data_IF_573385590964
#
_entry.id   IF_573385590964
#
_cell.length_a   1.000
_cell.length_b   1.000
_cell.length_c   1.000
_cell.angle_alpha   90.00
_cell.angle_beta   90.00
_cell.angle_gamma   90.00
#
_symmetry.space_group_name_H-M   'P 1'
#
loop_
_entity.id
_entity.type
_entity.pdbx_description
1 polymer ?
#
# COMPACT_ATOMS: atom_id res chain seq x y z
N UNK A 1 50.06 -18.63 5.82
CA UNK A 1 50.47 -17.22 4.85
C UNK A 1 49.73 -16.72 4.31
N UNK A 2 48.73 -15.88 5.32
CA UNK A 2 47.85 -14.97 4.23
C UNK A 2 48.32 -13.22 4.26
N UNK A 3 48.93 -12.88 3.05
CA UNK A 3 49.34 -10.99 3.43
C UNK A 3 48.29 -10.04 3.58
N UNK A 4 48.94 -9.76 4.85
CA UNK A 4 48.07 -8.44 6.11
C UNK A 4 48.21 -7.37 4.86
N UNK A 5 46.85 -6.85 4.27
CA UNK A 5 46.17 -6.35 3.20
C UNK A 5 46.09 -5.14 4.04
N UNK A 6 46.75 -4.14 4.31
CA UNK A 6 46.47 -2.91 5.20
C UNK A 6 44.97 -2.18 5.16
N UNK A 7 44.06 -1.60 5.69
CA UNK A 7 43.11 -0.62 5.45
C UNK A 7 43.58 0.61 5.54
N UNK A 8 43.53 1.26 4.41
CA UNK A 8 44.14 2.49 4.66
C UNK A 8 42.81 3.04 4.94
N UNK A 9 42.29 3.17 6.17
CA UNK A 9 41.55 4.46 7.07
C UNK A 9 41.78 5.47 7.07
N UNK A 10 41.46 7.17 6.27
CA UNK A 10 41.81 8.08 6.53
C UNK A 10 42.23 9.05 5.38
N UNK A 11 40.89 9.18 4.77
CA UNK A 11 40.97 10.36 3.72
C UNK A 11 40.60 11.59 4.49
N UNK A 12 41.30 13.13 4.72
CA UNK A 12 40.62 14.15 5.41
C UNK A 12 40.62 14.88 4.23
N UNK A 13 39.55 15.67 4.57
CA UNK A 13 38.72 16.35 3.60
C UNK A 13 37.78 16.21 2.58
N UNK A 14 36.57 15.14 2.96
CA UNK A 14 35.72 16.15 1.84
C UNK A 14 35.24 16.85 2.37
N UNK A 15 35.03 18.04 1.37
CA UNK A 15 34.09 19.56 1.37
C UNK A 15 32.75 18.88 1.69
N UNK A 16 31.72 19.81 2.58
CA UNK A 16 30.73 19.80 2.85
C UNK A 16 29.95 19.57 1.05
N UNK A 17 28.86 19.22 0.74
CA UNK A 17 27.99 19.27 -0.64
C UNK A 17 27.69 20.40 -0.13
N UNK A 18 27.61 21.14 -1.71
CA UNK A 18 27.29 22.52 -1.82
C UNK A 18 26.06 22.26 -2.44
N UNK A 19 25.27 21.05 -2.35
CA UNK A 19 23.91 21.15 -2.92
C UNK A 19 22.54 22.06 -2.51
N UNK A 20 21.71 22.15 -2.55
CA UNK A 20 20.72 22.75 -2.16
C UNK A 20 19.67 21.42 -1.19
N UNK A 21 19.47 21.74 0.08
CA UNK A 21 18.69 20.81 0.50
C UNK A 21 17.76 20.06 -0.07
N UNK A 22 18.66 18.42 -0.43
CA UNK A 22 17.24 17.42 -0.88
C UNK A 22 16.04 18.23 0.10
N UNK A 23 15.11 18.19 -1.00
CA UNK A 23 13.64 17.71 -0.46
C UNK A 23 13.46 16.81 0.26
N UNK A 24 14.10 15.62 0.29
CA UNK A 24 13.96 14.36 0.74
C UNK A 24 15.07 14.16 2.18
N UNK A 25 15.40 15.13 2.94
CA UNK A 25 15.83 15.56 4.19
C UNK A 25 14.81 16.00 5.15
N UNK A 26 13.56 15.73 4.95
CA UNK A 26 12.43 16.18 5.58
C UNK A 26 12.39 14.81 6.29
N UNK A 27 13.01 14.86 7.24
CA UNK A 27 12.69 14.05 8.18
C UNK A 27 10.90 13.02 8.05
N UNK A 28 11.02 12.12 8.25
CA UNK A 28 9.97 11.31 7.69
C UNK A 28 8.92 11.48 9.07
N UNK A 29 9.16 11.88 10.32
CA UNK A 29 8.01 12.53 11.62
C UNK A 29 7.48 13.57 11.22
N UNK A 30 7.46 14.62 10.29
CA UNK A 30 6.71 15.89 10.75
C UNK A 30 5.67 16.12 9.50
N UNK A 31 5.46 14.97 8.73
CA UNK A 31 4.24 14.93 7.83
C UNK A 31 3.12 14.85 9.20
N UNK A 32 2.09 15.36 9.26
CA UNK A 32 1.08 16.02 10.30
C UNK A 32 0.06 14.73 10.31
N UNK A 33 0.45 13.84 11.07
CA UNK A 33 -0.83 12.76 10.74
C UNK A 33 -1.97 13.22 10.84
N UNK A 34 -2.48 12.98 9.72
CA UNK A 34 -4.21 13.22 9.29
C UNK A 34 -4.91 12.28 10.47
N UNK A 35 -5.46 13.53 11.80
CA UNK A 35 -5.74 12.81 12.55
C UNK A 35 -7.55 12.03 11.81
N UNK A 36 -7.67 10.57 12.12
CA UNK A 36 -9.05 10.00 11.73
C UNK A 36 -10.11 10.73 12.05
N UNK A 37 -11.64 10.32 11.43
CA UNK A 37 -12.64 10.84 11.73
C UNK A 37 -13.07 10.24 12.58
N UNK A 38 -13.96 10.45 13.93
CA UNK A 38 -14.61 9.40 14.55
C UNK A 38 -15.42 8.45 14.01
N UNK A 39 -15.92 8.45 12.85
CA UNK A 39 -16.57 7.49 12.14
C UNK A 39 -15.49 6.40 11.59
N UNK A 40 -14.16 7.00 10.49
CA UNK A 40 -13.33 6.35 10.23
C UNK A 40 -13.00 5.41 11.16
N UNK A 41 -12.67 5.74 12.68
CA UNK A 41 -11.83 4.89 13.83
C UNK A 41 -12.81 4.03 13.95
N UNK A 42 -14.09 4.22 14.03
CA UNK A 42 -15.39 3.12 14.82
C UNK A 42 -16.01 2.03 13.19
N UNK A 43 -15.41 2.45 12.17
CA UNK A 43 -15.58 1.26 10.99
C UNK A 43 -14.58 1.09 10.75
N UNK A 44 -13.24 1.44 11.29
CA UNK A 44 -11.86 0.48 11.25
C UNK A 44 -11.48 -0.53 12.72
N UNK A 45 -12.49 -0.23 13.53
CA UNK A 45 -12.23 -0.65 14.92
C UNK A 45 -13.61 -2.30 14.42
N UNK A 46 -14.56 -1.48 13.63
CA UNK A 46 -15.62 -2.77 13.68
C UNK A 46 -15.07 -3.79 12.83
N UNK A 47 -14.09 -3.79 11.44
CA UNK A 47 -13.30 -4.62 10.85
C UNK A 47 -12.39 -5.34 11.46
N UNK A 48 -11.58 -4.46 12.71
CA UNK A 48 -10.98 -5.07 13.72
C UNK A 48 -11.41 -6.02 14.76
N UNK A 49 -12.88 -5.97 15.06
CA UNK A 49 -13.21 -6.84 15.88
C UNK A 49 -13.85 -7.97 14.51
N UNK A 50 -13.84 -7.68 13.69
CA UNK A 50 -14.48 -8.99 12.66
C UNK A 50 -13.39 -9.73 12.07
N UNK A 51 -12.21 -9.56 11.95
CA UNK A 51 -11.12 -10.19 10.95
C UNK A 51 -9.59 -10.23 12.24
N UNK A 52 -10.01 -9.44 13.00
CA UNK A 52 -8.37 -9.61 13.99
C UNK A 52 -9.21 -9.30 15.98
N UNK A 53 -9.78 -10.22 15.99
CA UNK A 53 -10.56 -9.93 17.44
C UNK A 53 -9.56 -9.56 18.62
N UNK A 54 -8.29 -10.51 18.19
CA UNK A 54 -6.91 -9.95 19.44
C UNK A 54 -6.75 -8.92 19.44
N UNK A 55 -6.49 -8.24 18.08
CA UNK A 55 -6.12 -6.76 18.15
C UNK A 55 -6.93 -5.77 18.29
N UNK A 56 -8.11 -6.04 18.04
CA UNK A 56 -9.20 -4.73 18.47
C UNK A 56 -9.36 -5.32 19.82
N UNK A 57 -8.81 -5.97 20.62
CA UNK A 57 -9.46 -5.69 22.01
C UNK A 57 -8.20 -4.68 22.53
N UNK A 58 -6.62 -5.33 22.29
CA UNK A 58 -5.45 -4.74 22.69
C UNK A 58 -5.75 -3.36 21.60
N UNK A 59 -6.97 -3.08 20.87
CA UNK A 59 -6.09 -1.40 20.53
C UNK A 59 -7.50 -0.49 21.89
N UNK A 60 -8.58 -1.61 21.66
CA UNK A 60 -9.88 -1.20 23.12
C UNK A 60 -8.86 -0.71 24.35
N UNK A 61 -8.22 -1.73 24.77
CA UNK A 61 -7.83 -1.33 26.29
C UNK A 61 -6.64 -0.21 26.26
N UNK A 62 -5.88 -0.13 25.03
CA UNK A 62 -5.02 1.12 24.88
C UNK A 62 -5.73 2.25 24.74
N UNK A 63 -6.89 2.50 24.15
CA UNK A 63 -7.78 3.40 23.96
C UNK A 63 -8.22 3.95 25.37
N UNK A 64 -8.97 2.79 25.62
CA UNK A 64 -8.87 3.25 27.99
C UNK A 64 -8.03 3.83 28.37
N UNK A 65 -6.73 3.39 28.08
CA UNK A 65 -5.59 3.97 29.14
C UNK A 65 -4.93 5.12 28.91
N UNK A 66 -5.05 5.36 27.25
CA UNK A 66 -3.88 6.22 26.38
C UNK A 66 -4.55 6.56 25.10
N UNK A 67 -6.10 7.56 25.07
CA UNK A 67 -6.47 7.79 23.74
C UNK A 67 -5.67 8.58 22.76
N UNK A 68 -4.55 9.07 22.87
CA UNK A 68 -3.56 9.45 22.06
C UNK A 68 -2.51 8.71 21.72
N UNK A 69 -2.28 7.28 22.54
CA UNK A 69 -1.50 6.48 21.88
C UNK A 69 -2.22 5.36 20.94
N UNK A 70 -3.54 5.24 21.34
CA UNK A 70 -4.87 4.70 20.21
C UNK A 70 -4.67 5.18 18.77
N UNK A 71 -4.88 6.56 19.12
CA UNK A 71 -4.94 7.52 17.49
C UNK A 71 -3.76 7.03 16.65
N UNK A 72 -2.48 7.12 17.46
CA UNK A 72 -1.00 6.83 16.55
C UNK A 72 -0.78 5.18 16.25
N UNK A 73 -1.28 4.47 16.80
CA UNK A 73 -1.44 3.10 16.69
C UNK A 73 -2.10 3.03 15.72
N UNK A 74 -3.58 3.23 15.77
CA UNK A 74 -4.24 3.04 14.94
C UNK A 74 -4.37 3.67 13.48
N UNK A 75 -3.75 5.42 13.70
CA UNK A 75 -3.48 5.61 12.51
C UNK A 75 -2.21 5.30 11.77
N UNK A 76 -1.16 4.44 11.89
CA UNK A 76 -0.23 3.65 11.38
C UNK A 76 -0.99 3.09 10.68
N UNK A 77 -1.89 2.20 11.21
CA UNK A 77 -2.17 0.68 10.55
C UNK A 77 -3.81 1.51 9.47
N UNK A 78 -4.00 2.71 9.51
CA UNK A 78 -5.11 3.16 8.78
C UNK A 78 -4.85 2.67 7.43
N UNK A 79 -3.28 3.46 6.39
CA UNK A 79 -3.27 2.79 5.23
C UNK A 79 -3.76 1.31 4.73
N UNK A 80 -3.50 0.66 5.55
CA UNK A 80 -3.71 -1.12 5.32
C UNK A 80 -5.47 -1.07 5.30
N UNK A 81 -6.13 -0.65 6.50
CA UNK A 81 -7.38 -0.83 6.66
C UNK A 81 -8.31 -0.08 5.83
N UNK A 82 -7.72 1.01 5.51
CA UNK A 82 -8.62 1.89 3.89
C UNK A 82 -8.92 0.91 2.97
N UNK A 83 -6.94 0.35 2.82
CA UNK A 83 -7.06 -0.27 1.31
C UNK A 83 -8.00 -1.53 1.90
N UNK A 84 -8.14 -2.16 2.55
CA UNK A 84 -9.07 -3.17 2.69
C UNK A 84 -10.49 -2.78 2.43
N UNK A 85 -11.02 -1.64 3.48
CA UNK A 85 -12.62 -1.07 3.14
C UNK A 85 -12.80 -0.87 1.36
N UNK A 86 -11.93 -0.57 1.20
CA UNK A 86 -12.25 0.29 -0.43
C UNK A 86 -11.34 -1.00 -1.51
N UNK A 87 -11.47 -2.08 -0.95
CA UNK A 87 -10.72 -3.08 -2.07
C UNK A 87 -11.88 -4.24 -2.45
N UNK A 88 -12.04 -4.34 -3.71
CA UNK A 88 -12.93 -5.59 -3.81
C UNK A 88 -12.91 -6.54 -3.31
N UNK A 89 -14.21 -7.42 -3.05
CA UNK A 89 -14.30 -8.35 -2.06
C UNK A 89 -12.93 -9.65 -2.23
N UNK A 90 -12.55 -9.74 -3.32
CA UNK A 90 -12.09 -10.93 -3.20
C UNK A 90 -10.43 -10.59 -2.76
N UNK A 91 -10.09 -8.86 -3.18
CA UNK A 91 -8.32 -8.34 -2.91
C UNK A 91 -8.62 -8.20 -1.80
N UNK A 92 -9.48 -7.87 -1.38
CA UNK A 92 -10.09 -7.94 0.57
C UNK A 92 -10.06 -9.00 1.00
N UNK A 93 -10.46 -10.21 0.84
CA UNK A 93 -10.23 -11.50 0.89
C UNK A 93 -8.43 -11.77 1.70
N UNK A 94 -7.89 -11.49 0.31
CA UNK A 94 -6.86 -11.55 0.00
C UNK A 94 -5.71 -10.76 1.34
N UNK A 95 -5.99 -9.48 1.20
CA UNK A 95 -5.53 -8.62 2.06
C UNK A 95 -5.48 -8.97 3.53
N UNK A 96 -6.91 -9.46 3.74
CA UNK A 96 -6.86 -9.49 5.13
C UNK A 96 -6.01 -11.23 5.55
N UNK A 97 -6.06 -12.30 4.55
CA UNK A 97 -5.04 -13.16 4.78
C UNK A 97 -3.69 -12.78 4.72
N UNK A 98 -3.13 -12.26 3.98
CA UNK A 98 -2.29 -11.68 4.24
C UNK A 98 -1.43 -10.87 5.61
N UNK A 99 -2.01 -10.25 6.00
CA UNK A 99 -2.15 -9.45 7.44
C UNK A 99 -2.30 -10.55 8.49
N UNK A 100 -2.97 -11.89 8.83
CA UNK A 100 -2.92 -12.47 9.64
C UNK A 100 -1.75 -13.62 8.99
N UNK A 101 -1.33 -13.92 7.93
CA UNK A 101 -0.09 -14.51 8.22
C UNK A 101 1.24 -13.66 8.57
N UNK A 102 1.22 -12.67 7.87
CA UNK A 102 2.21 -11.63 8.81
C UNK A 102 1.93 -11.52 10.67
N UNK A 103 0.96 -11.27 10.97
CA UNK A 103 0.72 -11.75 12.58
C UNK A 103 1.46 -12.82 13.54
N UNK A 104 0.70 -14.14 12.36
CA UNK A 104 1.57 -15.34 12.30
C UNK A 104 2.81 -15.32 12.53
N UNK A 105 3.81 -14.51 11.66
CA UNK A 105 5.53 -14.69 11.56
C UNK A 105 5.81 -13.64 12.46
N UNK A 106 5.26 -12.88 13.32
CA UNK A 106 6.01 -11.64 14.06
C UNK A 106 5.67 -12.60 15.77
N UNK A 107 4.73 -12.95 15.68
CA UNK A 107 4.40 -14.11 16.76
C UNK A 107 5.29 -14.64 16.68
N UNK A 108 5.80 -15.55 15.89
CA UNK A 108 6.67 -17.06 16.21
C UNK A 108 8.16 -16.63 15.99
N UNK A 109 8.79 -15.33 15.64
CA UNK A 109 9.75 -14.81 15.79
C UNK A 109 10.38 -14.75 17.12
N UNK A 110 9.58 -13.95 18.13
CA UNK A 110 10.10 -13.79 19.23
C UNK A 110 9.96 -14.78 20.07
N UNK A 111 9.41 -15.92 19.76
CA UNK A 111 9.06 -17.42 20.33
C UNK A 111 10.56 -18.00 20.11
N UNK A 112 10.86 -18.15 18.65
CA UNK A 112 11.65 -18.28 18.07
C UNK A 112 13.39 -18.30 18.89
N UNK A 113 13.37 -16.95 18.93
CA UNK A 113 14.49 -16.54 19.73
C UNK A 113 14.81 -16.80 20.97
N UNK A 114 13.48 -16.69 22.16
CA UNK A 114 13.61 -17.62 23.06
C UNK A 114 14.02 -18.97 23.45
N UNK A 115 13.85 -19.77 22.45
CA UNK A 115 13.59 -21.02 22.40
C UNK A 115 15.30 -21.81 22.79
N UNK A 116 15.03 -22.77 23.70
CA UNK A 116 16.40 -23.10 24.38
C UNK A 116 16.62 -24.72 24.41
N UNK A 117 15.31 -25.56 23.66
CA UNK A 117 15.61 -26.89 23.09
C UNK A 117 15.54 -26.66 21.94
N UNK A 118 16.19 -28.24 21.35
CA UNK A 118 16.33 -27.96 19.47
C UNK A 118 14.98 -28.56 19.03
N UNK A 119 14.08 -29.38 19.44
CA UNK A 119 13.16 -29.98 19.57
C UNK A 119 11.77 -28.70 19.37
N UNK A 120 11.89 -27.86 20.34
CA UNK A 120 10.99 -26.59 20.20
C UNK A 120 11.18 -25.74 18.71
N UNK A 121 13.02 -25.48 19.12
CA UNK A 121 13.03 -24.72 17.71
C UNK A 121 12.66 -25.34 16.17
N UNK A 122 12.92 -26.46 16.18
CA UNK A 122 12.46 -27.29 14.64
C UNK A 122 10.69 -27.13 14.16
N UNK A 123 10.25 -27.18 16.10
CA UNK A 123 8.64 -26.82 15.34
C UNK A 123 8.15 -25.24 15.38
N UNK A 124 8.68 -24.75 16.09
CA UNK A 124 8.60 -23.41 15.56
C UNK A 124 9.21 -22.73 14.40
N UNK A 125 10.58 -23.55 14.15
CA UNK A 125 10.62 -23.14 12.83
C UNK A 125 9.74 -23.42 11.47
N UNK A 126 9.44 -24.94 11.68
CA UNK A 126 8.30 -25.52 10.66
C UNK A 126 6.70 -24.63 10.57
N UNK A 127 6.62 -23.67 12.21
CA UNK A 127 5.57 -23.69 11.67
C UNK A 127 5.75 -21.91 11.44
N UNK A 128 6.58 -21.09 11.22
CA UNK A 128 7.44 -19.83 10.57
C UNK A 128 7.75 -20.33 9.30
N UNK A 129 8.20 -21.68 8.74
CA UNK A 129 8.16 -21.81 7.08
C UNK A 129 6.78 -22.04 6.57
N UNK A 130 5.61 -22.45 6.78
CA UNK A 130 4.46 -22.99 6.96
C UNK A 130 3.53 -20.98 6.60
N UNK A 131 3.85 -20.28 7.61
CA UNK A 131 3.31 -18.81 7.98
C UNK A 131 4.18 -18.22 6.44
N UNK A 132 4.95 -18.25 6.59
CA UNK A 132 5.71 -17.63 5.45
C UNK A 132 5.35 -18.39 3.90
N UNK A 133 5.37 -19.14 3.64
CA UNK A 133 4.82 -19.87 2.63
C UNK A 133 3.38 -19.62 2.26
N UNK A 134 2.46 -19.97 3.30
CA UNK A 134 1.47 -19.16 2.89
C UNK A 134 1.31 -17.53 2.62
N UNK A 135 1.72 -16.66 3.37
CA UNK A 135 1.84 -15.44 3.06
C UNK A 135 2.50 -15.26 1.58
N UNK A 136 3.35 -16.07 1.13
CA UNK A 136 3.87 -16.07 -0.43
C UNK A 136 2.93 -16.04 -1.15
N UNK A 137 2.13 -16.97 -0.94
CA UNK A 137 1.02 -18.02 -2.11
C UNK A 137 0.39 -16.80 -1.85
N UNK A 138 -0.25 -16.18 -1.15
CA UNK A 138 -1.11 -15.20 -1.25
C UNK A 138 -0.88 -14.11 -1.93
N UNK A 139 0.38 -13.58 -1.26
CA UNK A 139 1.01 -12.34 -2.32
C UNK A 139 1.32 -12.38 -4.18
N UNK A 140 1.68 -13.73 -4.28
CA UNK A 140 1.53 -14.18 -5.99
C UNK A 140 -0.16 -13.98 -6.13
N UNK A 141 -0.91 -14.32 -5.56
CA UNK A 141 -2.55 -14.38 -5.53
C UNK A 141 -2.85 -12.85 -5.48
N UNK A 142 -2.67 -12.15 -5.23
CA UNK A 142 -2.39 -10.59 -4.91
C UNK A 142 -2.05 -9.69 -6.33
N UNK A 143 -0.99 -10.28 -6.45
CA UNK A 143 -0.26 -9.69 -7.79
C UNK A 143 -0.59 -10.10 -9.19
N UNK A 144 -1.68 -11.67 -9.17
CA UNK A 144 -1.87 -12.45 -10.57
C UNK A 144 -3.31 -11.38 -10.71
N UNK A 145 -4.30 -10.69 -9.49
CA UNK A 145 -5.41 -10.13 -9.35
C UNK A 145 -5.22 -8.92 -10.31
N UNK A 146 -3.78 -8.21 -9.04
CA UNK A 146 -3.60 -6.34 -10.13
C UNK A 146 -3.29 -7.07 -11.71
N UNK A 147 -2.43 -7.62 -11.86
CA UNK A 147 -1.99 -8.00 -13.39
C UNK A 147 -3.37 -8.24 -14.39
N UNK A 148 -4.19 -9.07 -13.96
CA UNK A 148 -5.39 -9.11 -14.23
C UNK A 148 -6.35 -8.09 -14.23
N UNK A 149 -6.53 -7.29 -13.33
CA UNK A 149 -7.07 -6.22 -13.48
C UNK A 149 -6.52 -5.34 -14.61
N UNK A 150 -5.46 -5.06 -14.79
CA UNK A 150 -4.30 -3.60 -15.56
C UNK A 150 -4.22 -4.19 -16.71
N UNK A 151 -4.56 -5.29 -17.03
CA UNK A 151 -4.86 -6.04 -18.21
C UNK A 151 -5.96 -5.31 -18.90
N UNK A 152 -7.11 -5.78 -18.25
CA UNK A 152 -8.16 -5.39 -18.58
C UNK A 152 -8.70 -4.14 -18.95
N UNK A 153 -7.97 -3.31 -18.12
CA UNK A 153 -8.07 -1.38 -18.50
C UNK A 153 -7.50 -1.16 -19.77
N UNK A 154 -6.12 -2.13 -19.81
CA UNK A 154 -5.22 -1.50 -20.69
C UNK A 154 -5.91 -2.30 -22.05
N UNK A 155 -6.60 -3.23 -21.98
CA UNK A 155 -7.35 -3.68 -23.15
C UNK A 155 -8.65 -2.45 -23.93
N UNK A 156 -9.20 -2.26 -22.17
CA UNK A 156 -10.19 -1.26 -22.56
C UNK A 156 -10.00 -0.15 -23.53
N UNK A 157 -8.78 0.57 -22.78
CA UNK A 157 -7.92 1.90 -23.56
C UNK A 157 -7.70 1.69 -24.86
N UNK A 158 -6.95 0.47 -24.86
CA UNK A 158 -6.59 -0.06 -26.60
C UNK A 158 -8.10 0.29 -27.67
N UNK A 159 -9.24 -0.19 -26.87
CA UNK A 159 -10.56 -0.03 -27.95
C UNK A 159 -10.87 1.15 -27.93
N UNK A 160 -10.60 2.35 -26.66
CA UNK A 160 -11.14 3.35 -26.93
C UNK A 160 -9.96 4.04 -27.72
N UNK A 161 -9.03 3.73 -27.95
CA UNK A 161 -7.98 4.82 -28.77
C UNK A 161 -8.35 4.41 -30.80
N UNK A 162 -8.54 2.88 -30.68
CA UNK A 162 -8.47 2.20 -31.87
C UNK A 162 -9.96 2.75 -32.14
N UNK A 163 -11.35 3.12 -31.71
CA UNK A 163 -12.48 4.03 -32.03
C UNK A 163 -11.90 5.06 -32.16
N UNK A 164 -11.13 6.32 -31.30
CA UNK A 164 -10.77 7.02 -32.08
C UNK A 164 -9.88 7.38 -32.95
N UNK A 165 -8.82 6.47 -33.22
CA UNK A 165 -8.54 6.29 -34.73
C UNK A 165 -9.18 6.30 -36.04
N UNK A 166 -9.91 4.94 -35.99
CA UNK A 166 -11.08 4.94 -36.91
C UNK A 166 -11.72 6.08 -37.09
N UNK A 167 -12.00 6.94 -36.07
CA UNK A 167 -13.07 8.36 -35.99
C UNK A 167 -12.17 9.60 -36.10
N UNK A 168 -11.10 8.96 -36.43
CA UNK A 168 -10.37 10.56 -36.38
C UNK A 168 -10.81 11.69 -37.46
N UNK A 169 -11.28 11.67 -38.62
CA UNK A 169 -11.49 12.12 -38.98
C UNK A 169 -12.35 13.15 -39.25
N UNK A 170 -13.68 12.31 -38.71
CA UNK A 170 -14.64 13.08 -38.15
C UNK A 170 -14.58 13.97 -37.23
N UNK A 171 -13.85 13.05 -36.02
CA UNK A 171 -13.76 14.07 -34.70
C UNK A 171 -12.51 15.47 -34.91
N UNK A 172 -12.16 15.28 -36.24
CA UNK A 172 -11.03 16.38 -36.56
C UNK A 172 -12.06 17.51 -37.57
N UNK A 173 -13.34 16.82 -38.07
CA UNK A 173 -14.24 17.92 -38.43
C UNK A 173 -15.28 18.65 -37.96
N UNK A 174 -15.18 17.95 -36.76
CA UNK A 174 -16.13 18.25 -35.65
C UNK A 174 -15.49 18.97 -34.78
N UNK A 175 -14.04 19.12 -34.64
CA UNK A 175 -13.61 20.35 -33.80
C UNK A 175 -13.02 21.98 -34.56
N UNK A 176 -12.47 21.00 -36.05
CA UNK A 176 -12.66 22.71 -37.03
C UNK A 176 -13.92 23.47 -37.13
N UNK A 177 -15.07 22.42 -36.66
CA UNK A 177 -16.43 23.27 -37.02
C UNK A 177 -16.64 23.96 -35.71
N UNK A 178 -16.32 23.44 -34.46
CA UNK A 178 -16.32 23.91 -32.99
C UNK A 178 -15.61 25.02 -33.09
N UNK A 179 -14.24 25.24 -33.66
CA UNK A 179 -13.42 26.21 -33.68
C UNK A 179 -13.89 27.47 -34.49
N UNK A 180 -14.57 27.15 -35.67
CA UNK A 180 -15.29 28.54 -36.57
C UNK A 180 -15.88 29.00 -35.91
N UNK A 181 -16.91 28.28 -34.80
CA UNK A 181 -18.01 28.77 -34.30
C UNK A 181 -19.28 28.34 -35.21
N UNK A 182 -19.12 27.55 -36.12
CA UNK A 182 -20.49 26.75 -36.60
C UNK A 182 -20.49 25.73 -35.70
N UNK A 183 -21.24 26.28 -34.85
CA UNK A 183 -21.73 24.90 -33.77
C UNK A 183 -23.11 24.16 -34.56
N UNK A 184 -23.43 22.93 -34.41
CA UNK A 184 -24.21 21.86 -35.25
C UNK A 184 -25.16 22.73 -34.03
N UNK A 185 -26.40 23.21 -34.74
CA UNK A 185 -27.44 23.57 -34.07
C UNK A 185 -27.94 25.13 -33.40
N UNK A 186 -26.44 25.86 -33.37
CA UNK A 186 -27.01 27.01 -33.38
C UNK A 186 -27.87 27.73 -34.59
N UNK A 187 -28.89 27.94 -34.95
CA UNK A 187 -29.45 28.75 -35.76
C UNK A 187 -29.26 30.16 -35.10
N UNK A 188 -28.40 30.65 -36.16
CA UNK A 188 -28.32 32.69 -36.02
C UNK A 188 -29.80 32.97 -36.31
N UNK A 189 -30.41 34.01 -35.38
CA UNK A 189 -31.87 34.79 -35.64
C UNK A 189 -31.71 35.17 -36.84
N UNK A 190 -32.73 35.44 -37.92
CA UNK A 190 -32.71 36.25 -39.02
C UNK A 190 -32.80 37.77 -38.82
N UNK A 191 -31.58 38.25 -39.80
CA UNK A 191 -31.54 40.18 -39.42
C UNK A 191 -32.89 40.46 -39.69
#
# INVERSE_FOLDING_TARGET
MRPEGEMERGGPDRPPPDGPPDPRGMRHGDRPWRRLSPEQMDEAMQLLREHFPQMAERLAAIRERDPDQFERVLGSRMPLLMRIMHSDPRMRELIIEDFKQQMEIDRLLPLLAGATNEEERMELRRQLRAAVHAQFQVRIEKHRRVIADLERRLSEQKRVLDERVENADRLIDERVDELMGRRPGMQFPPE
#
